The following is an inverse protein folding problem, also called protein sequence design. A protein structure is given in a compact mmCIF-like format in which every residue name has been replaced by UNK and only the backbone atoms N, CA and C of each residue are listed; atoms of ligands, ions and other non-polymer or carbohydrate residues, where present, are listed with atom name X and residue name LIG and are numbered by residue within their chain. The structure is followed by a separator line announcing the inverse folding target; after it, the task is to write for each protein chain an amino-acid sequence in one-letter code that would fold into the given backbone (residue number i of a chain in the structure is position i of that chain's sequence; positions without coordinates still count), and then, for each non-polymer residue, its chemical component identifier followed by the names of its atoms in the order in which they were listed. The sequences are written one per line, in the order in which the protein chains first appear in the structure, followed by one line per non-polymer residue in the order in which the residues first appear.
data_IF_445353062554
#
_entry.id   IF_445353062554
#
_cell.length_a   1.000
_cell.length_b   1.000
_cell.length_c   1.000
_cell.angle_alpha   90.00
_cell.angle_beta   90.00
_cell.angle_gamma   90.00
#
_symmetry.space_group_name_H-M   'P 1'
#
loop_
_entity.id
_entity.type
_entity.pdbx_description
1 polymer ?
#
# COMPACT_ATOMS: atom_id res chain seq x y z
N UNK A 1 28.11 23.60 11.94
CA UNK A 1 27.55 22.86 13.19
C UNK A 1 27.21 24.18 13.70
N UNK A 2 27.99 25.16 14.00
CA UNK A 2 27.39 26.86 14.91
C UNK A 2 26.17 27.11 13.93
N UNK A 3 26.17 27.46 12.48
CA UNK A 3 24.73 27.58 11.78
C UNK A 3 23.50 27.09 12.08
N UNK A 4 23.70 25.37 12.62
CA UNK A 4 22.55 24.90 12.93
C UNK A 4 21.94 25.10 14.15
N UNK A 5 22.66 25.22 14.93
CA UNK A 5 22.47 25.36 16.54
C UNK A 5 21.93 27.22 16.90
N UNK A 6 22.58 27.66 15.97
CA UNK A 6 21.76 29.41 15.92
C UNK A 6 20.44 29.34 15.39
N UNK A 7 20.13 28.49 14.54
CA UNK A 7 18.17 28.26 13.71
C UNK A 7 17.58 27.88 14.79
N UNK A 8 18.35 26.96 15.82
CA UNK A 8 17.72 25.95 16.78
C UNK A 8 17.42 27.05 18.06
N UNK A 9 18.46 27.73 18.09
CA UNK A 9 18.06 28.73 18.92
C UNK A 9 17.04 30.01 19.10
N UNK A 10 16.93 30.20 17.72
CA UNK A 10 16.14 31.29 17.17
C UNK A 10 14.57 30.75 17.26
N UNK A 11 14.40 29.63 16.69
CA UNK A 11 12.95 28.98 16.90
C UNK A 11 12.73 28.91 18.33
N UNK A 12 13.61 28.36 18.95
CA UNK A 12 13.17 27.40 20.55
C UNK A 12 12.79 29.28 21.71
N UNK A 13 13.82 30.58 21.20
CA UNK A 13 13.69 32.10 21.48
C UNK A 13 12.40 32.45 21.02
N UNK A 14 12.19 32.39 19.73
CA UNK A 14 10.62 32.83 19.33
C UNK A 14 9.92 31.73 19.99
N UNK A 15 9.91 30.55 20.35
CA UNK A 15 8.28 30.17 21.04
C UNK A 15 8.03 30.73 22.87
N UNK A 16 9.63 30.48 23.34
CA UNK A 16 9.76 31.15 24.41
C UNK A 16 8.84 33.02 24.32
N UNK A 17 9.00 33.24 23.83
CA UNK A 17 8.25 35.06 23.45
C UNK A 17 7.19 34.75 22.91
N UNK A 18 6.66 33.98 22.28
CA UNK A 18 5.31 34.27 21.26
C UNK A 18 4.55 33.03 21.41
N UNK A 19 4.19 32.22 22.59
CA UNK A 19 3.37 30.69 22.65
C UNK A 19 2.52 30.82 21.49
N UNK A 20 1.96 31.51 20.86
CA UNK A 20 0.87 31.25 19.98
C UNK A 20 1.48 31.42 18.96
N UNK A 21 3.08 31.40 18.71
CA UNK A 21 3.46 30.77 17.44
C UNK A 21 3.82 29.28 17.06
N UNK A 22 3.26 28.17 18.41
CA UNK A 22 3.88 27.22 18.41
C UNK A 22 2.09 26.35 17.42
N UNK A 23 1.65 26.82 17.20
CA UNK A 23 0.82 26.69 16.38
C UNK A 23 0.84 26.55 15.08
N UNK A 24 1.68 27.40 14.63
CA UNK A 24 2.19 27.66 13.21
C UNK A 24 3.46 26.02 13.02
N UNK A 25 3.98 26.42 13.77
CA UNK A 25 5.32 25.54 13.81
C UNK A 25 5.12 23.98 14.15
N UNK A 26 4.13 23.84 15.27
CA UNK A 26 3.89 22.35 15.80
C UNK A 26 3.84 20.92 14.74
N UNK A 27 2.84 21.23 13.87
CA UNK A 27 3.28 20.51 12.65
C UNK A 27 3.85 20.51 11.40
N UNK A 28 5.55 21.55 11.55
CA UNK A 28 6.40 20.89 10.61
C UNK A 28 7.72 20.44 11.50
N UNK A 29 7.77 20.55 12.86
CA UNK A 29 9.08 20.26 13.17
C UNK A 29 8.60 19.24 14.75
N UNK A 30 9.40 18.40 15.10
CA UNK A 30 9.44 17.74 16.00
C UNK A 30 10.54 17.77 16.75
N UNK A 31 10.23 16.74 18.33
CA UNK A 31 11.87 17.50 18.87
C UNK A 31 13.40 16.47 18.40
N UNK A 32 13.23 15.72 17.41
CA UNK A 32 13.82 14.83 16.52
C UNK A 32 14.67 15.87 15.56
N UNK A 33 13.93 16.94 15.08
CA UNK A 33 14.55 18.03 14.44
C UNK A 33 15.80 19.17 15.01
N UNK A 34 15.91 19.09 16.50
CA UNK A 34 16.93 19.49 17.37
C UNK A 34 18.10 18.99 17.71
N UNK A 35 19.17 19.21 17.34
CA UNK A 35 20.37 18.28 17.31
C UNK A 35 21.33 18.71 18.81
N UNK A 36 20.99 20.07 19.10
CA UNK A 36 21.28 20.33 20.69
C UNK A 36 20.30 19.40 21.53
N UNK A 37 21.05 18.62 23.06
CA UNK A 37 20.11 18.08 23.67
C UNK A 37 19.33 19.16 24.85
N UNK A 38 19.67 20.31 24.91
CA UNK A 38 19.03 21.19 25.93
C UNK A 38 17.69 21.84 25.04
N UNK A 39 18.03 22.19 24.03
CA UNK A 39 16.78 22.47 23.38
C UNK A 39 15.77 21.72 23.18
N UNK A 40 16.29 20.54 22.65
CA UNK A 40 15.28 19.51 22.30
C UNK A 40 14.51 19.32 23.82
N UNK A 41 15.04 19.09 24.92
CA UNK A 41 14.30 19.01 25.68
C UNK A 41 13.32 20.28 25.93
N UNK A 42 13.88 21.43 25.96
CA UNK A 42 13.17 22.53 26.17
C UNK A 42 11.73 22.65 24.85
N UNK A 43 12.00 22.09 23.52
CA UNK A 43 11.11 22.05 23.05
C UNK A 43 9.65 20.87 23.62
N UNK A 44 10.69 19.78 24.21
CA UNK A 44 9.28 18.55 24.46
C UNK A 44 8.90 19.16 25.30
N UNK A 45 9.51 20.21 26.81
CA UNK A 45 8.40 20.68 27.59
C UNK A 45 7.16 21.95 26.80
N UNK A 46 8.19 22.43 26.25
CA UNK A 46 6.95 23.44 25.65
C UNK A 46 5.67 22.41 24.60
N UNK A 47 5.90 21.62 24.03
CA UNK A 47 4.74 20.57 23.12
C UNK A 47 3.68 19.79 24.90
N UNK A 48 5.01 19.41 25.84
CA UNK A 48 3.67 19.23 26.85
C UNK A 48 2.97 19.76 27.86
N UNK A 49 3.36 21.72 28.44
CA UNK A 49 2.84 21.96 28.78
C UNK A 49 2.05 22.79 28.10
N UNK A 50 1.97 23.46 26.43
CA UNK A 50 1.19 23.49 25.63
C UNK A 50 -0.08 22.76 25.65
N UNK A 51 0.29 21.19 25.52
CA UNK A 51 -0.61 20.18 25.54
C UNK A 51 -1.75 20.33 26.60
N UNK A 52 -1.32 20.88 28.06
CA UNK A 52 -2.18 20.67 28.77
C UNK A 52 -2.86 21.90 29.34
N UNK A 53 -2.25 23.00 29.10
CA UNK A 53 -3.15 24.29 29.57
C UNK A 53 -3.13 25.90 28.40
N UNK A 54 -3.02 25.15 26.89
CA UNK A 54 -3.22 25.79 25.61
C UNK A 54 -2.37 26.85 25.82
N UNK A 55 -1.06 26.72 26.84
CA UNK A 55 -0.49 28.03 27.24
C UNK A 55 0.83 27.65 28.28
N UNK A 56 1.79 28.47 27.97
CA UNK A 56 3.40 27.97 28.87
C UNK A 56 3.48 29.45 29.12
N UNK A 57 4.72 29.65 30.31
CA UNK A 57 5.56 31.05 30.55
C UNK A 57 6.79 30.62 31.07
N UNK A 58 7.80 31.45 31.07
CA UNK A 58 9.02 31.37 30.80
C UNK A 58 9.23 30.74 32.41
N UNK A 59 8.68 31.03 33.15
CA UNK A 59 8.75 30.99 34.47
C UNK A 59 8.27 29.23 34.74
N UNK A 60 6.89 28.57 34.48
CA UNK A 60 6.75 27.39 34.26
C UNK A 60 7.58 26.85 33.42
N UNK A 61 8.07 27.11 32.65
CA UNK A 61 9.17 26.10 31.53
C UNK A 61 10.24 26.02 32.09
N UNK A 62 11.02 26.98 33.44
CA UNK A 62 12.22 26.79 33.97
C UNK A 62 12.14 25.84 35.43
N UNK A 63 10.88 25.74 35.42
CA UNK A 63 10.38 25.49 37.21
C UNK A 63 10.40 23.58 36.93
N UNK A 64 9.66 23.68 35.31
CA UNK A 64 10.16 22.18 34.75
C UNK A 64 11.36 21.48 34.60
N UNK A 65 11.94 22.65 33.92
CA UNK A 65 13.63 22.42 33.57
C UNK A 65 14.51 22.26 34.47
N UNK A 66 14.40 22.59 35.38
CA UNK A 66 15.53 23.07 36.45
C UNK A 66 16.57 21.83 37.08
N UNK A 67 15.12 20.67 36.75
CA UNK A 67 16.16 19.26 37.02
C UNK A 67 16.86 18.78 35.97
N UNK A 68 16.66 19.10 34.89
CA UNK A 68 17.44 18.99 33.79
C UNK A 68 19.11 19.78 33.78
N UNK A 69 19.27 20.65 34.82
CA UNK A 69 19.98 21.91 34.98
C UNK A 69 20.04 22.97 33.98
N UNK A 70 18.99 23.07 33.12
CA UNK A 70 18.65 24.28 32.38
C UNK A 70 18.32 25.25 33.30
N UNK A 71 19.38 26.69 33.30
CA UNK A 71 19.65 27.42 34.11
C UNK A 71 18.41 28.92 33.28
N UNK A 72 17.75 29.44 34.13
CA UNK A 72 16.81 30.66 33.41
C UNK A 72 17.11 31.79 33.22
N UNK A 73 18.74 31.45 33.16
CA UNK A 73 19.70 32.81 32.61
C UNK A 73 19.79 32.60 31.05
N UNK A 74 19.76 30.78 30.77
CA UNK A 74 20.03 30.35 29.56
C UNK A 74 18.30 30.75 28.64
N UNK A 75 17.48 30.46 28.98
CA UNK A 75 15.97 30.77 28.49
C UNK A 75 15.98 31.88 28.55
N UNK A 76 15.82 33.14 29.09
CA UNK A 76 16.03 34.21 29.22
C UNK A 76 16.90 34.82 27.87
N UNK A 77 18.28 34.06 27.70
CA UNK A 77 18.79 34.43 26.50
C UNK A 77 18.46 33.96 25.09
N UNK A 78 17.97 32.83 25.03
CA UNK A 78 17.01 32.58 24.20
C UNK A 78 16.12 33.14 23.59
N UNK A 79 14.81 33.85 24.55
CA UNK A 79 13.84 34.50 24.52
C UNK A 79 14.30 36.10 23.96
N UNK A 80 15.47 36.59 24.22
CA UNK A 80 16.10 37.48 24.16
C UNK A 80 16.63 38.06 22.57
N UNK A 81 17.11 36.84 22.08
CA UNK A 81 18.10 36.48 20.56
C UNK A 81 16.53 36.59 19.82
N UNK A 82 15.40 36.38 19.94
CA UNK A 82 14.23 35.92 19.10
C UNK A 82 14.08 37.49 18.65
N UNK A 83 14.51 37.71 17.00
CA UNK A 83 14.36 39.23 16.41
C UNK A 83 12.58 39.23 15.97
N UNK A 84 12.33 38.07 15.99
CA UNK A 84 10.50 38.21 15.37
C UNK A 84 10.16 36.59 14.93
N UNK A 85 9.11 36.82 15.45
CA UNK A 85 8.32 35.05 15.14
C UNK A 85 7.45 35.18 13.79
N UNK A 86 7.55 36.30 13.26
CA UNK A 86 6.81 36.39 11.85
C UNK A 86 7.34 35.54 10.69
N UNK A 87 8.39 35.02 10.64
CA UNK A 87 9.38 34.21 10.12
C UNK A 87 9.39 32.96 10.66
N UNK A 88 8.83 31.99 11.47
CA UNK A 88 9.33 31.23 12.21
C UNK A 88 9.36 29.90 11.17
N UNK A 89 8.17 30.39 10.49
CA UNK A 89 7.77 29.05 9.49
C UNK A 89 9.11 28.94 8.50
N UNK A 90 9.92 29.99 7.76
CA UNK A 90 10.69 30.06 7.17
C UNK A 90 12.58 29.17 7.85
N UNK A 91 12.58 29.58 9.46
CA UNK A 91 13.19 29.01 10.42
C UNK A 91 13.30 27.78 9.98
N UNK A 92 11.94 27.27 10.30
CA UNK A 92 11.52 25.36 10.74
C UNK A 92 11.65 25.00 9.45
N UNK A 93 11.51 25.97 8.04
CA UNK A 93 12.12 24.72 7.03
C UNK A 93 13.70 25.04 6.79
N UNK A 94 14.28 25.92 7.03
CA UNK A 94 15.59 25.83 7.22
C UNK A 94 16.04 24.67 7.97
N UNK A 95 15.48 24.64 9.18
CA UNK A 95 16.32 23.54 10.44
C UNK A 95 15.42 22.62 9.89
N UNK A 96 14.70 21.83 8.92
CA UNK A 96 14.17 20.73 8.75
C UNK A 96 15.34 20.26 7.52
N UNK A 97 15.39 21.30 6.70
CA UNK A 97 16.60 21.28 5.33
C UNK A 97 17.90 20.59 6.22
N UNK A 98 18.74 21.52 7.05
CA UNK A 98 20.01 21.61 7.38
C UNK A 98 19.92 20.24 8.46
N UNK A 99 18.64 19.66 9.18
CA UNK A 99 18.62 18.47 9.94
C UNK A 99 18.74 17.41 9.10
N UNK A 100 18.15 17.95 8.08
CA UNK A 100 18.12 16.37 6.70
C UNK A 100 19.87 16.50 6.51
N UNK A 101 19.73 17.47 6.21
CA UNK A 101 22.03 17.16 5.46
C UNK A 101 22.97 16.82 6.27
N UNK A 102 22.00 17.24 7.88
CA UNK A 102 23.33 16.42 8.93
C UNK A 102 23.03 15.18 9.45
N UNK A 103 21.58 14.29 8.82
CA UNK A 103 21.12 13.31 9.43
C UNK A 103 21.41 12.47 7.91
N UNK A 104 21.64 12.98 7.15
CA UNK A 104 22.96 12.13 5.80
C UNK A 104 24.37 12.29 6.05
N UNK A 105 24.65 13.12 6.38
CA UNK A 105 25.92 13.15 7.06
C UNK A 105 26.34 11.78 7.96
N UNK A 106 25.50 11.75 9.16
CA UNK A 106 25.86 10.72 9.82
C UNK A 106 26.36 9.34 9.44
N UNK A 107 24.98 9.60 8.57
CA UNK A 107 24.20 8.19 8.10
C UNK A 107 26.06 7.39 6.50
N UNK A 108 26.46 8.70 6.51
CA UNK A 108 27.82 8.46 5.78
C UNK A 108 28.88 8.21 6.31
N UNK A 109 29.07 8.35 7.90
CA UNK A 109 30.09 8.65 8.60
C UNK A 109 30.02 7.15 8.87
N UNK A 110 28.36 6.49 9.55
CA UNK A 110 28.10 5.23 9.91
C UNK A 110 27.96 4.37 8.92
N UNK A 111 28.42 4.80 7.46
CA UNK A 111 29.06 3.88 6.31
C UNK A 111 30.46 3.39 6.48
N UNK A 112 30.83 4.73 6.23
CA UNK A 112 32.53 4.45 6.24
C UNK A 112 32.81 3.85 7.32
N UNK A 113 32.28 3.82 8.74
CA UNK A 113 32.78 3.08 10.01
C UNK A 113 32.88 1.78 9.67
N UNK A 114 31.88 1.21 9.12
CA UNK A 114 31.70 -0.66 8.48
C UNK A 114 32.66 -0.78 8.55
N UNK A 115 33.20 -2.00 8.77
CA UNK A 115 34.53 -2.69 8.93
C UNK A 115 34.18 -4.47 8.35
N UNK A 116 35.05 -5.05 7.64
CA UNK A 116 34.80 -6.05 7.07
C UNK A 116 34.31 -7.33 7.47
N UNK A 117 34.31 -7.12 8.84
CA UNK A 117 33.22 -7.86 9.62
C UNK A 117 31.63 -7.62 9.90
N UNK A 118 31.11 -6.73 9.29
CA UNK A 118 29.40 -6.25 9.53
C UNK A 118 29.21 -6.71 7.95
N UNK A 119 27.99 -7.86 8.23
CA UNK A 119 27.01 -8.33 7.41
C UNK A 119 26.63 -7.33 6.49
N UNK A 120 26.55 -7.58 5.60
CA UNK A 120 26.22 -6.82 4.27
C UNK A 120 24.93 -6.53 4.21
N UNK A 121 24.12 -7.53 4.57
CA UNK A 121 22.85 -7.14 4.33
C UNK A 121 22.47 -6.69 5.70
N UNK A 122 22.81 -6.94 6.52
CA UNK A 122 22.08 -5.79 7.82
C UNK A 122 22.74 -4.65 7.61
N UNK A 123 24.06 -4.65 7.60
CA UNK A 123 24.51 -2.60 6.64
C UNK A 123 23.28 -2.32 5.91
N UNK A 124 22.80 -3.35 4.70
CA UNK A 124 21.99 -2.62 3.70
C UNK A 124 20.48 -2.43 4.44
N UNK A 125 20.01 -3.09 5.31
CA UNK A 125 18.70 -2.89 5.69
C UNK A 125 18.74 -1.71 6.72
N UNK A 126 19.74 -1.52 7.41
CA UNK A 126 19.87 0.06 8.46
C UNK A 126 20.43 0.61 7.57
N UNK A 127 20.69 0.67 6.57
CA UNK A 127 21.11 2.09 5.58
C UNK A 127 19.79 2.05 4.70
N UNK A 128 19.22 1.09 4.29
CA UNK A 128 17.63 1.60 3.69
C UNK A 128 16.62 1.95 4.64
N UNK A 129 16.40 1.77 6.10
CA UNK A 129 15.55 2.25 7.01
C UNK A 129 16.18 3.54 7.54
N UNK A 130 17.37 4.06 7.53
CA UNK A 130 17.97 5.17 7.69
C UNK A 130 17.38 6.07 6.77
N UNK A 131 17.59 5.77 5.61
CA UNK A 131 17.12 6.69 4.36
C UNK A 131 15.84 6.60 4.28
N UNK A 132 15.04 5.72 4.35
CA UNK A 132 13.94 6.00 4.17
C UNK A 132 13.20 6.71 5.39
N UNK A 133 13.81 7.15 6.84
CA UNK A 133 13.36 7.76 8.19
C UNK A 133 13.75 9.13 7.61
N UNK A 134 14.60 9.12 6.91
CA UNK A 134 15.31 10.64 6.33
C UNK A 134 14.49 11.34 5.26
N UNK A 135 14.13 10.38 4.17
CA UNK A 135 13.12 10.85 3.08
C UNK A 135 11.62 11.16 3.52
N UNK A 136 10.97 10.55 5.01
CA UNK A 136 9.62 10.57 5.30
C UNK A 136 9.64 11.63 5.83
N UNK A 137 9.09 12.91 5.42
CA UNK A 137 8.66 14.21 5.64
C UNK A 137 7.60 13.05 6.69
N UNK A 138 7.71 13.07 8.00
CA UNK A 138 6.27 13.42 8.82
C UNK A 138 5.36 14.62 8.29
N UNK A 139 4.50 14.09 7.27
CA UNK A 139 3.36 15.50 7.10
C UNK A 139 1.99 14.74 8.44
N UNK A 140 2.30 15.72 9.44
CA UNK A 140 1.29 15.56 10.53
C UNK A 140 -0.29 15.36 9.58
N UNK A 141 -0.70 14.44 9.67
CA UNK A 141 -1.96 14.18 8.68
C UNK A 141 -2.91 14.74 9.23
N UNK A 142 -3.08 16.17 9.92
CA UNK A 142 -4.05 16.96 10.39
C UNK A 142 -4.68 17.57 8.92
N UNK A 143 -6.16 17.31 8.94
CA UNK A 143 -6.82 17.94 7.81
C UNK A 143 -7.84 18.58 8.21
N UNK A 144 -8.12 19.98 8.13
CA UNK A 144 -9.39 20.48 8.15
C UNK A 144 -10.26 19.48 7.64
N UNK A 145 -11.23 19.14 7.90
CA UNK A 145 -12.52 18.64 6.92
C UNK A 145 -13.07 19.01 5.72
N UNK A 146 -12.87 20.88 5.36
CA UNK A 146 -12.77 21.50 3.80
C UNK A 146 -11.75 20.81 3.00
N UNK A 147 -11.00 20.28 3.29
CA UNK A 147 -9.70 20.05 2.52
C UNK A 147 -10.13 18.78 1.76
N UNK A 148 -10.35 17.60 2.40
CA UNK A 148 -11.07 16.44 1.66
C UNK A 148 -12.28 16.54 1.11
N UNK A 149 -12.77 17.69 1.66
CA UNK A 149 -14.44 18.09 0.99
C UNK A 149 -13.98 18.53 -0.56
N UNK A 150 -13.34 19.27 -0.48
CA UNK A 150 -12.97 20.12 -1.90
C UNK A 150 -12.41 19.16 -2.75
N UNK A 151 -11.64 18.04 -2.39
CA UNK A 151 -10.72 17.09 -3.25
C UNK A 151 -11.61 16.06 -3.43
N UNK A 152 -12.76 15.93 -2.91
CA UNK A 152 -13.81 14.79 -3.00
C UNK A 152 -14.20 15.54 -4.06
N UNK A 153 -15.26 16.84 -4.46
CA UNK A 153 -16.24 17.43 -4.89
C UNK A 153 -15.17 17.95 -6.52
N UNK A 154 -14.29 18.12 -6.51
CA UNK A 154 -13.01 17.83 -7.35
C UNK A 154 -12.64 16.67 -8.40
N UNK A 155 -12.94 15.99 -7.40
CA UNK A 155 -13.07 13.89 -8.36
C UNK A 155 -14.87 13.95 -8.92
N UNK A 156 -15.77 14.22 -8.06
CA UNK A 156 -16.95 14.28 -8.40
C UNK A 156 -16.89 15.07 -9.92
N UNK A 157 -16.67 16.15 -9.70
CA UNK A 157 -16.88 16.98 -10.76
C UNK A 157 -15.68 16.53 -12.29
N UNK A 158 -14.74 15.84 -12.17
CA UNK A 158 -13.91 14.97 -12.90
C UNK A 158 -14.65 13.95 -13.52
N UNK A 159 -15.29 13.27 -12.93
CA UNK A 159 -15.94 11.81 -13.18
C UNK A 159 -17.47 12.72 -13.87
N UNK A 160 -17.99 13.78 -13.66
CA UNK A 160 -19.17 14.03 -14.36
C UNK A 160 -18.59 14.61 -15.50
N UNK A 161 -17.50 15.31 -15.60
CA UNK A 161 -17.19 15.89 -16.91
C UNK A 161 -16.47 14.80 -18.36
N UNK A 162 -16.40 13.51 -17.69
CA UNK A 162 -15.98 12.18 -18.27
C UNK A 162 -14.39 12.40 -19.03
N UNK A 163 -13.46 13.82 -17.43
CA UNK A 163 -12.14 13.55 -17.39
C UNK A 163 -12.00 12.25 -16.88
N UNK A 164 -10.82 11.80 -17.64
CA UNK A 164 -10.34 10.43 -17.16
C UNK A 164 -10.07 10.42 -15.62
N UNK A 165 -11.42 9.79 -14.48
CA UNK A 165 -11.03 9.38 -13.99
C UNK A 165 -10.26 8.85 -13.26
N UNK A 166 -8.82 9.22 -12.84
CA UNK A 166 -7.64 8.22 -12.35
C UNK A 166 -7.85 7.84 -10.76
N UNK A 167 -8.79 8.15 -10.17
CA UNK A 167 -8.93 8.00 -8.55
C UNK A 167 -8.95 6.29 -8.22
N UNK A 168 -10.04 5.51 -9.28
CA UNK A 168 -10.35 3.93 -9.04
C UNK A 168 -9.62 3.43 -10.50
N UNK A 169 -8.92 2.60 -10.41
CA UNK A 169 -8.41 1.56 -11.24
C UNK A 169 -9.67 0.64 -11.84
N UNK A 170 -10.41 0.34 -13.03
CA UNK A 170 -11.31 -0.25 -13.28
C UNK A 170 -10.56 -1.63 -13.72
N UNK A 171 -10.99 -2.84 -13.19
CA UNK A 171 -10.75 -4.72 -13.10
C UNK A 171 -10.98 -4.34 -14.72
N UNK A 172 -11.70 -3.99 -15.89
CA UNK A 172 -12.17 -5.01 -16.45
C UNK A 172 -13.58 -5.88 -16.84
N UNK A 173 -13.90 -5.89 -15.34
CA UNK A 173 -14.73 -7.14 -15.46
C UNK A 173 -15.90 -5.62 -14.64
N UNK A 174 -17.14 -5.87 -15.96
CA UNK A 174 -18.04 -4.84 -15.26
C UNK A 174 -18.99 -4.90 -14.00
N UNK A 175 -19.17 -6.48 -13.81
CA UNK A 175 -20.14 -6.39 -12.04
C UNK A 175 -18.76 -6.48 -11.23
N UNK A 176 -17.49 -6.97 -11.18
CA UNK A 176 -16.91 -6.50 -10.07
C UNK A 176 -16.54 -5.09 -9.91
N UNK A 177 -16.78 -3.65 -11.30
CA UNK A 177 -16.46 -2.83 -10.94
C UNK A 177 -17.76 -2.23 -10.91
N UNK A 178 -19.00 -2.87 -11.02
CA UNK A 178 -19.63 -2.03 -10.37
C UNK A 178 -20.23 -2.35 -9.29
N UNK A 179 -19.74 -3.33 -8.47
CA UNK A 179 -20.08 -3.30 -6.78
C UNK A 179 -19.05 -2.81 -5.95
N UNK A 180 -17.36 -2.64 -6.88
CA UNK A 180 -16.07 -1.99 -6.31
C UNK A 180 -16.03 -0.76 -6.49
N UNK A 181 -16.87 0.21 -7.75
CA UNK A 181 -16.58 0.91 -8.24
C UNK A 181 -14.80 1.19 -9.12
N UNK A 182 -14.38 -0.10 -9.38
CA UNK A 182 -12.87 -0.34 -9.30
C UNK A 182 -11.72 -0.52 -8.12
N UNK A 183 -10.52 -0.46 -8.09
CA UNK A 183 -9.83 -0.29 -7.08
C UNK A 183 -9.45 1.10 -7.15
N UNK A 184 -9.61 0.98 -5.71
CA UNK A 184 -9.64 2.22 -4.86
C UNK A 184 -8.04 2.57 -4.57
N UNK A 185 -7.28 3.70 -4.69
CA UNK A 185 -6.25 3.85 -3.65
C UNK A 185 -5.87 3.96 -2.32
N UNK A 186 -4.94 3.09 -1.42
CA UNK A 186 -4.84 3.08 -0.23
C UNK A 186 -5.73 1.92 0.72
N UNK A 187 -6.23 1.31 -0.55
CA UNK A 187 -7.05 0.13 -0.12
C UNK A 187 -6.51 -1.29 -0.18
N UNK A 188 -6.95 -1.87 0.83
CA UNK A 188 -6.13 -3.41 0.74
C UNK A 188 -7.45 -4.33 -0.01
N UNK A 189 -7.27 -4.77 -0.55
CA UNK A 189 -8.05 -5.86 -1.14
C UNK A 189 -7.68 -7.83 -0.92
N UNK A 190 -8.39 -8.30 -0.55
CA UNK A 190 -8.14 -9.65 -0.53
C UNK A 190 -8.85 -10.67 -1.41
N UNK A 191 -8.10 -11.38 -2.63
CA UNK A 191 -8.46 -12.37 -3.88
C UNK A 191 -8.33 -13.51 -2.80
N UNK A 192 -9.33 -14.32 -1.93
CA UNK A 192 -9.18 -15.53 -2.02
C UNK A 192 -10.05 -16.78 -2.38
N UNK A 193 -9.37 -17.92 -2.76
CA UNK A 193 -10.43 -19.49 -3.43
C UNK A 193 -9.63 -20.49 -2.47
N UNK A 194 -9.63 -21.46 -2.88
CA UNK A 194 -9.08 -22.76 -2.88
C UNK A 194 -8.21 -22.75 -3.92
N UNK A 195 -7.29 -23.77 -4.06
CA UNK A 195 -6.43 -24.09 -4.92
C UNK A 195 -7.51 -24.52 -6.30
N UNK A 196 -6.23 -24.29 -7.46
CA UNK A 196 -7.06 -24.34 -8.75
C UNK A 196 -8.09 -23.96 -9.27
N UNK A 197 -8.92 -23.19 -7.85
CA UNK A 197 -10.11 -21.86 -8.69
C UNK A 197 -9.92 -21.28 -9.54
N UNK A 198 -8.69 -20.71 -9.99
CA UNK A 198 -8.41 -19.55 -10.95
C UNK A 198 -7.66 -18.05 -10.00
N UNK A 199 -7.34 -18.08 -8.67
CA UNK A 199 -6.65 -16.88 -8.25
C UNK A 199 -5.65 -16.29 -8.88
N UNK A 200 -4.98 -17.08 -9.26
CA UNK A 200 -3.73 -16.31 -9.96
C UNK A 200 -3.93 -16.16 -11.34
N UNK A 201 -5.35 -16.43 -12.11
CA UNK A 201 -5.86 -16.35 -13.51
C UNK A 201 -6.61 -14.99 -13.33
N UNK A 202 -7.39 -14.69 -12.41
CA UNK A 202 -8.00 -13.71 -12.25
C UNK A 202 -7.12 -12.83 -11.72
N UNK A 203 -6.36 -12.74 -11.11
CA UNK A 203 -5.56 -11.75 -10.90
C UNK A 203 -4.67 -11.17 -11.98
N UNK A 204 -4.48 -12.32 -12.79
CA UNK A 204 -3.65 -11.78 -13.71
C UNK A 204 -4.55 -10.96 -15.11
N UNK A 205 -5.94 -11.95 -15.34
CA UNK A 205 -6.53 -11.00 -16.24
C UNK A 205 -6.85 -9.54 -15.94
N UNK A 206 -7.03 -9.15 -13.81
CA UNK A 206 -6.85 -7.70 -13.82
C UNK A 206 -5.77 -7.03 -14.00
N UNK A 207 -4.79 -7.67 -13.78
CA UNK A 207 -3.51 -7.01 -13.72
C UNK A 207 -3.32 -6.95 -15.42
N UNK A 208 -3.24 -7.36 -16.54
CA UNK A 208 -3.70 -7.23 -17.70
C UNK A 208 -4.53 -6.14 -18.71
N UNK A 209 -5.50 -5.92 -17.44
CA UNK A 209 -6.51 -4.99 -18.05
C UNK A 209 -5.94 -3.78 -17.73
N UNK A 210 -5.36 -4.01 -16.32
CA UNK A 210 -5.22 -1.92 -15.54
C UNK A 210 -3.48 -2.07 -16.30
N UNK A 211 -3.19 -2.74 -17.01
CA UNK A 211 -1.57 -2.10 -17.59
C UNK A 211 -1.56 -1.56 -18.97
N UNK A 212 -2.65 -2.21 -19.53
CA UNK A 212 -3.11 -1.51 -20.96
C UNK A 212 -2.92 0.67 -20.77
N UNK A 213 -3.26 0.83 -19.71
CA UNK A 213 -3.11 1.92 -19.49
C UNK A 213 -2.22 2.74 -18.10
N UNK A 214 -2.10 1.67 -17.18
CA UNK A 214 -1.21 2.25 -15.90
C UNK A 214 -0.16 1.19 -15.53
N UNK A 215 1.12 1.19 -15.12
CA UNK A 215 2.11 0.64 -14.26
C UNK A 215 1.68 -0.21 -13.55
N UNK A 216 1.91 -1.12 -13.62
CA UNK A 216 1.19 -2.36 -12.81
C UNK A 216 2.11 -3.24 -11.79
N UNK A 217 2.74 -3.93 -10.72
CA UNK A 217 3.37 -4.92 -9.97
C UNK A 217 3.14 -5.84 -9.73
N UNK A 218 3.94 -6.95 -9.78
CA UNK A 218 2.96 -8.57 -9.36
C UNK A 218 4.59 -9.21 -8.42
N UNK A 219 4.47 -9.29 -7.14
CA UNK A 219 5.63 -10.32 -6.51
C UNK A 219 4.64 -11.44 -6.49
N UNK A 220 5.18 -12.27 -7.25
CA UNK A 220 4.97 -13.54 -7.68
C UNK A 220 5.71 -14.51 -6.51
N UNK A 221 5.08 -15.23 -5.61
CA UNK A 221 5.72 -16.00 -4.23
C UNK A 221 5.58 -17.54 -5.09
N UNK A 222 5.01 -17.71 -5.93
CA UNK A 222 4.61 -18.80 -6.30
C UNK A 222 5.38 -19.46 -7.72
N UNK A 223 4.81 -18.38 -8.54
CA UNK A 223 5.24 -18.42 -10.07
C UNK A 223 6.54 -17.72 -10.06
N UNK A 224 7.17 -18.41 -11.59
CA UNK A 224 8.21 -17.30 -12.41
C UNK A 224 7.61 -16.86 -13.15
N UNK A 225 8.36 -15.44 -13.53
CA UNK A 225 7.77 -14.82 -14.41
C UNK A 225 7.89 -14.97 -15.61
N UNK A 226 8.45 -15.82 -16.26
CA UNK A 226 8.18 -16.38 -17.52
C UNK A 226 6.94 -17.45 -17.66
N UNK A 227 6.55 -18.27 -16.36
CA UNK A 227 5.35 -18.91 -16.45
C UNK A 227 4.27 -17.94 -16.05
N UNK A 228 4.37 -16.66 -15.67
CA UNK A 228 3.52 -15.48 -15.93
C UNK A 228 3.51 -14.83 -16.97
N UNK A 229 4.44 -14.82 -17.98
CA UNK A 229 4.49 -14.14 -19.22
C UNK A 229 3.66 -15.13 -20.12
N UNK A 230 4.13 -16.77 -19.82
CA UNK A 230 3.44 -17.57 -20.60
C UNK A 230 1.94 -17.90 -20.65
N UNK A 231 1.58 -17.46 -19.92
CA UNK A 231 0.19 -17.44 -19.24
C UNK A 231 -0.69 -16.38 -19.99
N UNK A 232 -0.09 -15.31 -19.89
CA UNK A 232 -0.70 -13.69 -20.52
C UNK A 232 -0.40 -13.91 -22.21
N UNK A 233 0.68 -14.80 -22.92
CA UNK A 233 0.72 -15.40 -24.24
C UNK A 233 -0.62 -16.24 -24.37
N UNK A 234 -0.52 -17.55 -23.47
CA UNK A 234 -1.84 -18.92 -24.34
C UNK A 234 -2.90 -17.92 -24.26
N UNK A 235 -3.25 -16.71 -23.05
CA UNK A 235 -4.55 -16.34 -23.21
C UNK A 235 -4.67 -15.27 -24.48
N UNK A 236 -4.01 -14.76 -24.91
CA UNK A 236 -4.41 -14.06 -25.68
C UNK A 236 -3.89 -14.74 -27.02
N UNK A 237 -3.60 -15.56 -27.18
CA UNK A 237 -2.97 -16.65 -28.66
C UNK A 237 -4.11 -17.77 -28.81
N UNK A 238 -4.97 -17.31 -28.25
CA UNK A 238 -5.99 -19.00 -27.71
C UNK A 238 -5.31 -19.99 -28.15
N UNK A 239 -4.10 -20.81 -27.66
CA UNK A 239 -3.23 -21.75 -27.06
C UNK A 239 -3.42 -22.03 -25.89
N UNK A 240 -3.57 -23.35 -25.59
CA UNK A 240 -3.71 -23.38 -24.65
C UNK A 240 -1.58 -23.23 -23.70
N UNK A 241 -1.94 -23.18 -22.60
CA UNK A 241 -0.34 -22.82 -21.99
C UNK A 241 1.05 -23.90 -21.95
N UNK A 242 -0.40 -25.14 -21.53
CA UNK A 242 0.66 -26.47 -22.28
C UNK A 242 1.14 -26.77 -23.26
N UNK A 243 -0.10 -26.63 -24.49
CA UNK A 243 0.77 -26.46 -25.63
C UNK A 243 1.61 -25.64 -26.31
N UNK A 244 2.19 -24.32 -26.00
CA UNK A 244 2.68 -23.77 -25.75
C UNK A 244 4.16 -24.15 -25.20
N UNK A 245 4.15 -24.66 -24.15
CA UNK A 245 4.97 -24.78 -23.18
C UNK A 245 5.75 -26.61 -23.87
N UNK A 246 4.84 -27.37 -24.69
CA UNK A 246 5.34 -28.51 -25.73
C UNK A 246 5.79 -28.57 -26.81
N UNK A 247 5.80 -27.25 -27.31
CA UNK A 247 5.64 -26.37 -28.92
C UNK A 247 4.66 -27.26 -29.82
N UNK A 248 3.42 -27.81 -29.24
CA UNK A 248 2.60 -28.45 -30.25
C UNK A 248 1.40 -27.12 -30.27
N UNK A 249 1.45 -26.75 -31.51
CA UNK A 249 0.44 -25.76 -31.86
C UNK A 249 0.66 -25.17 -33.40
N UNK A 250 -0.25 -25.49 -34.17
CA UNK A 250 0.14 -24.57 -35.49
C UNK A 250 0.33 -23.40 -35.52
N UNK A 251 -0.37 -22.79 -35.21
CA UNK A 251 -0.67 -20.91 -35.27
C UNK A 251 0.86 -20.00 -34.40
N UNK A 252 1.69 -20.57 -35.45
CA UNK A 252 2.79 -19.28 -34.67
C UNK A 252 2.92 -17.83 -35.00
N UNK A 253 1.69 -17.26 -36.00
CA UNK A 253 1.35 -15.79 -36.12
C UNK A 253 0.70 -15.39 -34.56
N UNK A 254 -0.62 -15.96 -34.48
CA UNK A 254 -0.95 -15.48 -33.08
C UNK A 254 0.04 -16.21 -31.83
N UNK A 255 0.63 -17.00 -31.70
CA UNK A 255 2.13 -16.72 -30.95
C UNK A 255 2.72 -15.56 -30.99
N UNK A 256 3.47 -14.75 -32.10
CA UNK A 256 3.90 -13.84 -32.15
C UNK A 256 2.97 -12.27 -32.22
N UNK A 257 1.72 -12.44 -32.73
CA UNK A 257 1.19 -11.29 -32.16
C UNK A 257 1.09 -11.02 -30.78
N UNK A 258 0.12 -12.18 -30.19
CA UNK A 258 0.55 -12.50 -28.23
C UNK A 258 1.25 -12.09 -28.04
N UNK A 259 2.55 -12.20 -28.32
CA UNK A 259 3.64 -12.05 -27.75
C UNK A 259 4.31 -10.27 -27.68
N UNK A 260 3.88 -10.01 -29.10
CA UNK A 260 3.92 -7.94 -29.31
C UNK A 260 3.42 -7.57 -28.32
N UNK A 261 1.73 -7.98 -28.13
CA UNK A 261 1.35 -7.54 -27.00
C UNK A 261 1.40 -7.54 -26.01
N UNK A 262 2.17 -8.50 -25.13
CA UNK A 262 2.58 -9.06 -24.10
C UNK A 262 3.26 -7.95 -23.21
N UNK A 263 4.48 -8.31 -24.72
CA UNK A 263 5.38 -6.82 -24.18
C UNK A 263 5.45 -5.46 -24.25
N UNK A 264 4.37 -5.18 -24.50
CA UNK A 264 3.85 -3.79 -24.45
C UNK A 264 3.26 -3.71 -23.20
N UNK A 265 2.76 -4.35 -22.50
CA UNK A 265 1.86 -4.50 -21.13
C UNK A 265 2.95 -3.56 -20.48
N UNK A 266 2.57 -2.80 -19.13
CA UNK A 266 3.15 -2.12 -18.23
C UNK A 266 3.43 -3.15 -16.98
N UNK A 267 3.26 -4.20 -17.27
CA UNK A 267 3.93 -4.98 -15.86
C UNK A 267 5.33 -5.30 -15.55
N UNK A 268 5.49 -4.90 -14.16
CA UNK A 268 6.59 -5.26 -13.40
C UNK A 268 6.27 -6.49 -12.48
N UNK A 269 7.47 -7.47 -13.00
CA UNK A 269 6.79 -8.63 -11.76
C UNK A 269 8.55 -8.81 -11.08
N UNK A 270 8.18 -9.44 -9.85
CA UNK A 270 9.57 -9.88 -9.12
C UNK A 270 8.49 -11.29 -8.60
N UNK A 271 9.76 -12.18 -8.79
CA UNK A 271 9.54 -13.21 -8.43
C UNK A 271 9.80 -14.27 -7.67
N UNK A 272 10.70 -13.70 -6.91
CA UNK A 272 11.71 -14.16 -5.46
C UNK A 272 10.72 -14.63 -4.88
N UNK A 273 11.52 -16.31 -4.44
CA UNK A 273 10.51 -17.17 -3.62
C UNK A 273 10.43 -17.02 -2.70
N UNK A 274 11.18 -16.34 -1.85
CA UNK A 274 10.43 -15.90 -0.55
C UNK A 274 10.90 -14.61 0.37
N UNK A 275 9.88 -13.85 0.64
CA UNK A 275 10.11 -12.37 1.05
C UNK A 275 9.50 -12.03 2.67
N UNK A 276 10.11 -11.82 3.29
CA UNK A 276 9.70 -10.85 4.60
C UNK A 276 8.74 -9.73 3.98
N UNK A 277 7.84 -9.08 4.76
CA UNK A 277 7.15 -8.13 4.74
C UNK A 277 7.65 -7.05 4.72
N UNK A 278 8.82 -6.49 5.15
CA UNK A 278 9.65 -5.58 5.25
C UNK A 278 10.36 -5.58 3.72
N UNK A 279 10.87 -6.53 3.10
CA UNK A 279 11.69 -6.45 2.05
C UNK A 279 10.58 -6.30 1.03
N UNK A 280 9.25 -6.84 1.18
CA UNK A 280 8.19 -6.58 0.24
C UNK A 280 7.93 -5.17 0.13
N UNK A 281 8.10 -4.36 1.13
CA UNK A 281 7.50 -3.12 1.59
C UNK A 281 8.07 -2.12 0.81
N UNK A 282 10.19 -2.36 0.93
CA UNK A 282 10.61 -1.77 0.67
C UNK A 282 10.53 -1.96 -1.20
N UNK A 283 10.54 -2.99 -1.72
CA UNK A 283 10.91 -3.54 -3.01
C UNK A 283 8.99 -2.52 -3.82
N UNK A 284 8.29 -2.65 -2.90
CA UNK A 284 7.33 -2.04 -3.25
C UNK A 284 7.26 -0.06 -3.34
N UNK A 285 8.08 0.18 -2.76
CA UNK A 285 8.60 1.93 -2.25
C UNK A 285 9.83 1.99 -3.35
N UNK A 286 10.83 1.05 -3.50
CA UNK A 286 11.58 1.32 -5.03
C UNK A 286 10.96 1.42 -6.21
N UNK A 287 10.44 0.50 -6.26
CA UNK A 287 9.33 0.27 -8.18
C UNK A 287 8.52 1.33 -8.02
N UNK A 288 7.83 1.99 -6.99
CA UNK A 288 7.30 2.92 -7.21
C UNK A 288 7.60 4.42 -7.96
N UNK A 289 8.99 4.69 -6.97
CA UNK A 289 9.54 5.80 -7.41
C UNK A 289 10.22 5.93 -8.84
N UNK A 290 10.74 4.42 -8.77
CA UNK A 290 11.21 4.08 -10.46
C UNK A 290 10.03 4.35 -11.58
N UNK A 291 9.16 3.95 -11.38
CA UNK A 291 8.19 3.25 -12.21
C UNK A 291 6.66 3.94 -12.11
N UNK A 292 6.06 4.74 -11.08
CA UNK A 292 5.31 5.29 -10.50
C UNK A 292 4.06 4.43 -11.03
N UNK A 293 4.79 3.04 -10.47
CA UNK A 293 3.17 2.49 -10.39
C UNK A 293 2.17 2.24 -9.75
N UNK A 294 0.79 2.22 -10.26
CA UNK A 294 -0.76 2.40 -9.47
C UNK A 294 -1.25 1.49 -8.90
N UNK A 295 -0.81 0.19 -8.84
CA UNK A 295 -1.24 -1.09 -8.43
C UNK A 295 -0.31 -2.01 -7.62
N UNK A 296 -0.79 -2.74 -7.02
CA UNK A 296 0.49 -4.06 -6.57
C UNK A 296 -0.48 -5.24 -6.36
N UNK A 297 -0.13 -6.39 -7.29
CA UNK A 297 -0.46 -7.39 -6.78
C UNK A 297 0.54 -8.48 -6.32
N UNK A 298 0.07 -9.22 -4.90
CA UNK A 298 1.04 -10.15 -4.43
C UNK A 298 0.20 -11.58 -4.29
N UNK A 299 0.79 -12.58 -4.90
CA UNK A 299 0.24 -14.14 -4.89
C UNK A 299 1.60 -15.07 -3.91
N UNK A 300 1.26 -15.39 -2.84
CA UNK A 300 -0.12 -15.58 -2.60
C UNK A 300 1.03 -14.83 -0.80
N UNK A 301 -0.58 -14.31 0.09
CA UNK A 301 -0.30 -14.21 1.33
C UNK A 301 0.50 -14.94 2.32
N UNK A 302 0.31 -16.29 2.24
CA UNK A 302 1.09 -17.33 3.28
C UNK A 302 2.63 -17.48 2.77
N UNK A 303 3.00 -17.16 1.92
CA UNK A 303 4.56 -17.20 1.57
C UNK A 303 5.11 -16.05 2.07
N UNK A 304 4.45 -15.09 2.48
CA UNK A 304 5.33 -14.01 3.12
C UNK A 304 5.64 -14.44 4.55
N UNK A 305 6.96 -13.95 5.23
CA UNK A 305 7.53 -14.12 6.33
C UNK A 305 7.05 -12.93 6.88
N UNK A 306 6.99 -13.20 8.53
CA UNK A 306 7.10 -12.07 8.93
C UNK A 306 7.05 -12.66 11.14
N UNK A 307 7.85 -12.31 11.90
CA UNK A 307 8.45 -12.47 13.21
C UNK A 307 7.03 -11.91 13.64
N UNK A 308 6.43 -13.11 14.60
CA UNK A 308 5.25 -13.13 15.01
C UNK A 308 4.85 -14.41 16.00
N UNK A 309 4.15 -14.38 16.63
CA UNK A 309 3.90 -15.27 18.34
C UNK A 309 3.60 -16.40 17.43
N UNK A 310 2.63 -16.50 16.21
CA UNK A 310 1.64 -17.40 16.14
C UNK A 310 1.68 -17.30 14.85
N UNK A 311 1.15 -18.65 13.93
CA UNK A 311 0.57 -17.88 12.18
C UNK A 311 -0.71 -16.86 11.78
N UNK A 312 -1.37 -16.87 12.95
CA UNK A 312 -2.26 -16.20 13.20
C UNK A 312 -2.08 -14.87 13.04
N UNK A 313 -1.56 -14.18 14.19
CA UNK A 313 -0.53 -13.17 14.19
C UNK A 313 0.23 -12.94 13.28
N UNK A 314 0.71 -13.65 12.80
CA UNK A 314 1.85 -13.51 11.83
C UNK A 314 0.93 -13.00 10.57
N UNK A 315 -0.31 -13.33 9.95
CA UNK A 315 -1.17 -12.80 8.57
C UNK A 315 -1.79 -11.67 9.27
N UNK A 316 -2.12 -11.51 10.01
CA UNK A 316 -2.58 -10.62 10.47
C UNK A 316 -1.22 -9.27 10.69
N UNK A 317 -0.29 -9.53 11.03
CA UNK A 317 0.79 -8.26 11.04
C UNK A 317 1.22 -7.74 9.62
N UNK A 318 0.83 -8.80 8.63
CA UNK A 318 1.62 -9.11 7.29
C UNK A 318 0.10 -8.33 6.19
N UNK A 319 -0.78 -8.57 6.61
CA UNK A 319 -2.13 -7.79 6.41
C UNK A 319 -2.18 -6.29 6.85
N UNK A 320 -2.31 -6.08 8.10
CA UNK A 320 -1.81 -4.92 8.38
C UNK A 320 -1.15 -3.72 8.20
N UNK A 321 0.65 -4.32 7.68
CA UNK A 321 1.34 -4.15 7.46
C UNK A 321 1.15 -3.52 5.41
N UNK A 322 0.39 -4.11 4.86
CA UNK A 322 0.33 -4.07 3.52
C UNK A 322 -1.14 -3.26 3.54
N UNK A 323 -1.66 -2.92 4.16
CA UNK A 323 -2.64 -1.92 4.56
C UNK A 323 -2.11 -0.75 4.73
N UNK A 324 -0.86 -0.57 5.54
CA UNK A 324 -0.59 0.23 5.97
C UNK A 324 0.34 0.65 4.76
N UNK A 325 0.88 0.01 3.89
CA UNK A 325 2.09 0.43 2.61
C UNK A 325 0.75 1.20 1.66
N UNK A 326 -0.38 0.52 1.47
CA UNK A 326 -1.26 1.10 0.73
C UNK A 326 -1.82 2.66 0.47
N UNK A 327 -2.04 3.19 1.77
CA UNK A 327 -2.50 3.98 2.41
C UNK A 327 -0.88 4.73 2.76
N UNK A 328 0.02 4.68 3.11
CA UNK A 328 1.27 5.41 2.68
C UNK A 328 1.62 5.85 0.97
N UNK A 329 1.02 5.26 0.46
CA UNK A 329 1.45 4.78 -1.17
C UNK A 329 0.51 5.38 -1.89
N UNK A 330 -0.51 5.76 -1.74
CA UNK A 330 -2.04 6.14 -2.28
C UNK A 330 -1.96 4.99 -2.89
N UNK A 331 -1.62 3.68 -3.38
CA UNK A 331 -2.09 2.57 -4.69
C UNK A 331 -3.02 2.04 -3.59
N UNK A 332 -3.67 0.78 -4.40
CA UNK A 332 -4.56 -0.48 -3.99
C UNK A 332 -3.90 -1.36 -3.78
N UNK A 333 -3.77 -2.22 -3.19
CA UNK A 333 -2.67 -4.01 -2.99
C UNK A 333 -3.99 -4.68 -3.24
N UNK A 334 -3.48 -5.61 -4.21
CA UNK A 334 -4.05 -6.62 -4.46
C UNK A 334 -3.80 -7.98 -3.62
N UNK A 335 -3.96 -8.58 -2.45
CA UNK A 335 -3.27 -9.51 -2.30
C UNK A 335 -4.26 -11.03 -2.15
N UNK A 336 -3.57 -12.11 -3.16
CA UNK A 336 -4.20 -13.13 -3.34
C UNK A 336 -3.99 -14.10 -1.77
N UNK A 337 -5.18 -14.78 -1.04
CA UNK A 337 -5.38 -15.74 -0.43
C UNK A 337 -5.51 -16.88 -0.42
N UNK A 338 -5.29 -18.17 0.09
CA UNK A 338 -5.76 -19.48 0.01
C UNK A 338 -6.93 -19.90 1.31
N UNK A 339 -7.93 -20.12 0.52
CA UNK A 339 -8.89 -20.42 2.16
C UNK A 339 -8.51 -21.69 2.42
N UNK A 340 -8.79 -22.04 3.81
CA UNK A 340 -8.64 -23.37 4.75
C UNK A 340 -9.51 -24.54 3.92
N UNK A 341 -8.82 -25.28 4.48
CA UNK A 341 -9.26 -26.77 3.78
C UNK A 341 -10.94 -27.37 4.49
N UNK A 342 -11.13 -26.59 5.54
CA UNK A 342 -12.11 -27.12 6.00
C UNK A 342 -13.64 -26.66 5.39
N UNK A 343 -13.60 -25.64 4.10
CA UNK A 343 -14.31 -25.28 3.41
C UNK A 343 -14.40 -26.92 2.21
N UNK A 344 -13.87 -27.57 2.13
CA UNK A 344 -13.99 -29.12 1.57
C UNK A 344 -14.65 -29.83 2.00
N UNK A 345 -14.50 -30.07 3.01
CA UNK A 345 -15.34 -30.83 4.18
C UNK A 345 -17.09 -30.42 4.74
N UNK A 346 -17.38 -29.60 4.35
CA UNK A 346 -18.83 -28.98 4.25
C UNK A 346 -19.58 -29.66 3.00
N UNK A 347 -20.79 -29.35 3.67
CA UNK A 347 -21.78 -30.00 2.48
C UNK A 347 -22.22 -28.87 1.37
N UNK A 348 -22.38 -27.92 1.69
CA UNK A 348 -21.95 -26.18 0.55
C UNK A 348 -20.32 -26.06 0.83
N UNK A 349 -20.17 -26.06 -0.48
CA UNK A 349 -18.21 -25.83 -0.35
C UNK A 349 -18.65 -23.96 -0.85
N UNK A 350 -19.67 -23.22 -1.05
CA UNK A 350 -19.31 -21.84 -1.06
C UNK A 350 -18.57 -21.26 -0.47
N UNK A 351 -17.38 -20.43 -0.62
CA UNK A 351 -16.94 -20.13 0.20
C UNK A 351 -17.70 -19.04 1.30
N UNK A 352 -17.14 -18.46 2.45
CA UNK A 352 -17.58 -17.05 3.39
C UNK A 352 -16.47 -16.89 4.49
N UNK A 353 -16.80 -15.42 5.35
CA UNK A 353 -15.65 -14.84 5.42
C UNK A 353 -14.66 -15.87 6.74
N UNK A 354 -15.40 -16.72 7.34
CA UNK A 354 -14.80 -17.65 7.98
C UNK A 354 -14.27 -18.77 7.74
N UNK A 355 -13.96 -18.75 6.29
CA UNK A 355 -13.16 -19.74 5.40
C UNK A 355 -11.46 -19.33 5.33
N UNK A 356 -11.45 -17.90 5.85
CA UNK A 356 -10.31 -16.94 6.10
C UNK A 356 -9.58 -17.15 8.00
N UNK A 357 -10.13 -18.59 8.05
CA UNK A 357 -10.42 -18.26 9.65
C UNK A 357 -8.88 -18.46 10.56
N UNK A 358 -7.77 -18.95 9.69
CA UNK A 358 -6.76 -18.52 10.12
C UNK A 358 -5.93 -17.26 9.79
N UNK A 359 -6.76 -16.70 9.78
CA UNK A 359 -6.65 -15.27 9.36
C UNK A 359 -7.58 -14.07 9.42
N UNK A 360 -8.27 -14.54 10.55
CA UNK A 360 -9.12 -13.74 10.99
C UNK A 360 -9.15 -12.18 11.29
N UNK A 361 -7.44 -11.78 11.29
CA UNK A 361 -7.36 -10.53 11.09
C UNK A 361 -6.75 -9.85 9.65
N UNK A 362 -6.67 -11.09 8.96
CA UNK A 362 -6.90 -10.35 7.47
C UNK A 362 -8.19 -9.60 6.77
N UNK A 363 -9.08 -10.68 7.35
CA UNK A 363 -10.86 -10.32 7.40
C UNK A 363 -10.78 -8.85 7.91
N UNK A 364 -10.15 -8.38 9.47
CA UNK A 364 -10.67 -7.33 10.14
C UNK A 364 -9.64 -5.87 9.07
N UNK A 365 -8.47 -6.13 8.61
CA UNK A 365 -7.66 -5.00 7.95
C UNK A 365 -8.21 -4.95 6.49
N UNK A 366 -8.64 -5.66 5.95
CA UNK A 366 -9.29 -5.78 4.57
C UNK A 366 -10.70 -4.92 4.08
N UNK A 367 -10.36 -4.42 3.35
CA UNK A 367 -11.40 -3.38 2.86
C UNK A 367 -12.19 -3.92 2.20
N UNK A 368 -11.72 -4.94 1.04
CA UNK A 368 -12.56 -5.68 0.34
C UNK A 368 -12.15 -6.97 0.21
N UNK A 369 -13.19 -8.26 0.75
CA UNK A 369 -12.67 -9.64 0.30
C UNK A 369 -13.77 -10.05 -0.56
N UNK A 370 -12.93 -10.78 -2.28
CA UNK A 370 -13.48 -11.49 -3.09
C UNK A 370 -13.18 -13.13 -3.07
N UNK A 371 -14.17 -13.59 -2.65
CA UNK A 371 -14.04 -14.87 -3.30
C UNK A 371 -14.10 -15.82 -5.01
N UNK A 372 -13.47 -16.68 -4.87
CA UNK A 372 -13.78 -17.31 -6.80
C UNK A 372 -14.38 -18.83 -5.91
N UNK A 373 -15.59 -19.27 -6.21
CA UNK A 373 -16.10 -20.35 -6.50
C UNK A 373 -16.61 -20.85 -7.75
N UNK A 374 -15.72 -22.21 -7.88
CA UNK A 374 -16.03 -23.03 -8.98
C UNK A 374 -17.19 -24.17 -8.58
N UNK A 375 -18.32 -24.50 -8.58
CA UNK A 375 -19.01 -26.00 -8.40
C UNK A 375 -18.60 -26.94 -9.41
N UNK A 376 -18.11 -26.41 -10.68
CA UNK A 376 -17.70 -27.57 -11.82
C UNK A 376 -16.75 -28.02 -11.29
N UNK A 377 -15.53 -27.45 -10.29
CA UNK A 377 -14.23 -27.73 -9.94
C UNK A 377 -14.57 -29.07 -8.82
N UNK A 378 -16.23 -29.35 -8.31
CA UNK A 378 -16.28 -30.11 -7.54
C UNK A 378 -17.43 -31.30 -7.93
N UNK A 379 -17.21 -30.98 -8.96
CA UNK A 379 -18.54 -32.07 -10.22
C UNK A 379 -19.29 -31.77 -9.95
N UNK A 380 -20.51 -30.75 -9.43
CA UNK A 380 -21.27 -30.04 -9.27
C UNK A 380 -21.76 -29.42 -11.01
N UNK A 381 -22.40 -29.69 -11.32
CA UNK A 381 -23.26 -29.28 -12.42
C UNK A 381 -23.98 -28.14 -12.19
N UNK A 382 -24.37 -27.72 -11.01
CA UNK A 382 -25.18 -26.32 -11.25
C UNK A 382 -25.02 -25.88 -9.73
N UNK A 383 -25.10 -24.68 -9.95
CA UNK A 383 -25.16 -23.55 -8.64
C UNK A 383 -26.29 -23.85 -7.83
N UNK A 384 -26.07 -23.33 -6.43
CA UNK A 384 -27.31 -23.25 -6.10
C UNK A 384 -28.82 -22.83 -6.42
N UNK A 385 -29.08 -21.86 -6.93
CA UNK A 385 -30.02 -21.17 -7.75
C UNK A 385 -30.28 -22.06 -9.16
N UNK A 386 -29.79 -23.35 -9.54
CA UNK A 386 -30.50 -24.33 -10.16
C UNK A 386 -29.26 -23.90 -11.57
N UNK A 387 -28.60 -22.82 -11.88
CA UNK A 387 -28.08 -22.51 -13.09
C UNK A 387 -26.95 -23.68 -13.23
N UNK A 388 -26.82 -23.62 -14.74
CA UNK A 388 -25.25 -24.44 -15.05
C UNK A 388 -23.99 -24.29 -14.52
N UNK A 389 -23.60 -24.93 -14.41
CA UNK A 389 -21.93 -24.33 -13.57
C UNK A 389 -20.88 -24.69 -14.60
N UNK A 390 -20.98 -25.26 -15.91
CA UNK A 390 -19.67 -25.60 -16.58
C UNK A 390 -19.62 -24.48 -17.60
N UNK A 391 -18.24 -24.09 -17.32
CA UNK A 391 -17.75 -23.20 -17.91
C UNK A 391 -17.78 -21.35 -16.93
N UNK A 392 -18.22 -21.87 -16.32
CA UNK A 392 -18.50 -20.55 -15.16
C UNK A 392 -18.12 -20.45 -13.47
N UNK A 393 -18.04 -19.22 -13.38
CA UNK A 393 -17.10 -19.10 -11.84
C UNK A 393 -17.83 -18.06 -11.09
N UNK A 394 -17.92 -18.14 -10.04
CA UNK A 394 -18.83 -17.24 -9.39
C UNK A 394 -17.78 -16.59 -8.21
N UNK A 395 -17.87 -15.23 -8.21
CA UNK A 395 -17.43 -14.26 -8.06
C UNK A 395 -18.13 -13.49 -6.73
N UNK A 396 -17.49 -13.62 -5.42
CA UNK A 396 -18.64 -13.22 -4.25
C UNK A 396 -17.44 -12.39 -3.51
N UNK A 397 -18.38 -10.90 -3.49
CA UNK A 397 -18.14 -9.65 -2.84
C UNK A 397 -18.31 -10.00 -1.35
N UNK A 398 -17.28 -10.79 -0.60
CA UNK A 398 -17.95 -11.26 0.95
C UNK A 398 -18.26 -9.81 2.08
N UNK A 399 -17.36 -8.91 1.53
CA UNK A 399 -16.91 -7.71 2.20
C UNK A 399 -16.35 -6.86 1.56
N UNK A 400 -17.17 -5.56 1.85
CA UNK A 400 -16.82 -4.45 1.12
C UNK A 400 -17.09 -3.08 1.73
N UNK A 401 -16.41 -2.51 2.66
CA UNK A 401 -16.40 -1.23 3.39
C UNK A 401 -16.98 0.11 2.82
N UNK A 402 -16.61 0.17 1.89
CA UNK A 402 -17.29 1.23 1.11
C UNK A 402 -18.12 1.11 -0.13
N UNK A 403 -18.91 -0.24 -0.27
CA UNK A 403 -20.11 -0.36 -1.17
C UNK A 403 -20.65 -1.74 -0.86
N UNK A 404 -21.67 -2.42 -1.49
CA UNK A 404 -22.02 -3.47 -1.46
C UNK A 404 -21.87 -4.62 -1.50
N UNK A 405 -21.76 -5.69 -0.80
CA UNK A 405 -21.77 -7.14 -1.15
C UNK A 405 -22.90 -7.56 -1.97
N UNK A 406 -22.22 -8.10 -2.58
CA UNK A 406 -23.07 -9.56 -3.75
C UNK A 406 -22.72 -10.65 -4.62
N UNK A 407 -22.63 -11.26 -5.32
CA UNK A 407 -22.18 -11.94 -6.02
C UNK A 407 -22.32 -12.01 -7.71
N UNK A 408 -21.66 -12.47 -8.41
CA UNK A 408 -21.98 -12.33 -9.48
C UNK A 408 -21.39 -13.69 -10.60
N UNK A 409 -21.44 -13.63 -11.94
CA UNK A 409 -20.49 -14.91 -12.56
C UNK A 409 -19.84 -14.28 -13.69
N UNK A 410 -18.38 -14.69 -13.85
CA UNK A 410 -18.14 -14.64 -15.11
C UNK A 410 -17.72 -16.27 -15.99
N UNK A 411 -17.41 -16.13 -17.23
CA UNK A 411 -17.22 -17.41 -17.87
C UNK A 411 -15.57 -17.64 -17.17
N UNK A 412 -15.63 -18.87 -17.62
CA UNK A 412 -14.10 -19.55 -17.42
C UNK A 412 -13.65 -20.33 -18.09
N UNK A 413 -12.63 -19.61 -19.12
CA UNK A 413 -12.17 -20.81 -20.04
C UNK A 413 -11.12 -21.68 -19.33
N UNK A 414 -11.51 -23.11 -19.16
CA UNK A 414 -10.13 -24.18 -18.39
C UNK A 414 -8.96 -24.10 -19.10
N UNK A 415 -9.11 -24.36 -20.36
CA UNK A 415 -7.97 -24.35 -21.44
C UNK A 415 -6.63 -22.90 -21.55
N UNK A 416 -7.17 -22.16 -21.65
CA UNK A 416 -6.95 -20.75 -21.65
C UNK A 416 -6.46 -20.05 -19.85
N UNK A 417 -7.22 -20.48 -18.73
CA UNK A 417 -7.01 -20.34 -17.47
C UNK A 417 -7.74 -19.10 -17.72
N UNK A 418 -8.21 -18.84 -18.44
CA UNK A 418 -9.41 -17.12 -18.51
C UNK A 418 -10.35 -16.90 -18.04
N UNK A 419 -10.60 -15.83 -17.25
CA UNK A 419 -11.77 -15.53 -16.68
C UNK A 419 -12.19 -14.13 -17.86
N UNK A 420 -13.74 -14.12 -18.50
CA UNK A 420 -14.22 -13.28 -19.53
C UNK A 420 -15.46 -12.49 -18.60
N UNK A 421 -15.54 -11.58 -19.01
CA UNK A 421 -17.24 -11.03 -18.66
C UNK A 421 -18.13 -11.78 -19.85
N UNK A 422 -19.60 -12.41 -19.02
CA UNK A 422 -20.49 -12.81 -19.59
C UNK A 422 -21.01 -12.50 -20.93
N UNK A 423 -21.07 -13.18 -21.80
CA UNK A 423 -21.69 -12.81 -23.01
C UNK A 423 -22.64 -12.05 -22.78
N UNK A 424 -23.12 -10.72 -23.60
CA UNK A 424 -24.23 -9.86 -23.59
C UNK A 424 -25.28 -11.38 -24.89
N UNK A 425 -26.34 -11.46 -24.13
CA UNK A 425 -27.42 -11.79 -25.09
C UNK A 425 -28.06 -10.83 -25.67
N UNK A 426 -28.05 -10.28 -26.18
CA UNK A 426 -28.77 -9.21 -26.97
C UNK A 426 -29.85 -9.95 -27.35
N UNK A 427 -31.10 -9.92 -26.49
CA UNK A 427 -32.79 -10.85 -27.10
C UNK A 427 -32.94 -9.93 -27.76
N UNK A 428 -33.90 -10.15 -29.18
CA UNK A 428 -34.45 -9.14 -29.99
C UNK A 428 -35.10 -8.50 -29.98
N UNK A 429 -35.91 -8.33 -28.32
CA UNK A 429 -36.39 -7.06 -27.54
C UNK A 429 -35.58 -6.14 -26.79
N UNK A 430 -34.23 -5.88 -26.84
CA UNK A 430 -34.01 -4.98 -26.62
C UNK A 430 -32.88 -5.75 -25.13
N UNK A 431 -32.14 -4.67 -24.83
CA UNK A 431 -31.23 -5.03 -23.83
C UNK A 431 -31.51 -5.39 -21.96
N UNK A 432 -31.85 -6.47 -21.81
CA UNK A 432 -31.26 -6.48 -20.47
C UNK A 432 -30.80 -6.69 -19.27
#
# INVERSE_FOLDING_TARGET
MEKLLEIEEIIIGGLISDPNSLIKVSDKITPEHFTDKNLRLIYEEILKQYSKDQNYDLISLYNALKPHRIEASYLSKLSSNSISTVFIDKHCEILIEKNTRHRLKELGKFLSSANDLTDTNELLEQTEKLLFDISIKKKTNFFHISDPTNQLLEQIDAIKSNRADTSRLKTGFWDLDYYTGGFEAGNLYILAARPSMGKSSLMLNIAENISKYFPVFIISLEMSSENLAGRLIAQNSGISYLSLLSGRFENNENVLKASHYVRNLKIFIDDSASLNIQEIKSRIRKIKLEKDIKVVFIDYLQKITAKAESRVREMGLIASELKAIAKELKIPVIAVSQLSRSVEQRQVKRPNLSDLRDSGEIEQEADVVIFIYRPEYYKLDKFEDGTESKGKAEIIIAKNRNGSVGDFRLEFNQGLTRFENPKVQISDDGII
#
